data_IF_257260569439
#
_entry.id   IF_257260569439
#
_cell.length_a   1.000
_cell.length_b   1.000
_cell.length_c   1.000
_cell.angle_alpha   90.00
_cell.angle_beta   90.00
_cell.angle_gamma   90.00
#
_symmetry.space_group_name_H-M   'P 1'
#
loop_
_entity.id
_entity.type
_entity.pdbx_description
1 polymer ?
#
# COMPACT_ATOMS: atom_id res chain seq x y z
N UNK A 1 -1.00 -2.38 -16.36
CA UNK A 1 -0.97 -3.59 -15.39
C UNK A 1 -0.10 -3.88 -14.29
N UNK A 2 0.90 -3.48 -14.73
CA UNK A 2 2.27 -3.72 -13.45
C UNK A 2 1.90 -3.14 -12.38
N UNK A 3 1.45 -1.58 -12.49
CA UNK A 3 1.01 -0.67 -11.84
C UNK A 3 -0.19 -1.06 -11.01
N UNK A 4 -0.94 -1.31 -11.31
CA UNK A 4 -2.17 -1.90 -10.26
C UNK A 4 -1.78 -3.13 -8.80
N UNK A 5 -1.20 -3.93 -9.64
CA UNK A 5 -0.56 -4.97 -8.59
C UNK A 5 0.54 -4.53 -7.80
N UNK A 6 1.19 -3.12 -8.29
CA UNK A 6 2.15 -2.93 -7.34
C UNK A 6 1.49 -1.48 -6.39
N UNK A 7 0.85 -1.25 -6.86
CA UNK A 7 0.20 -0.41 -5.53
C UNK A 7 -0.51 -1.65 -4.54
N UNK A 8 -1.48 -2.66 -4.96
CA UNK A 8 -2.29 -3.50 -4.48
C UNK A 8 -1.34 -4.40 -3.47
N UNK A 9 -0.06 -5.11 -3.96
CA UNK A 9 1.09 -4.94 -3.22
C UNK A 9 1.62 -4.41 -2.20
N UNK A 10 1.57 -3.20 -2.43
CA UNK A 10 2.24 -2.09 -1.73
C UNK A 10 1.39 -1.73 -0.19
N UNK A 11 0.04 -1.84 -0.50
CA UNK A 11 -1.00 -1.03 0.11
C UNK A 11 -1.49 -2.65 1.34
N UNK A 12 -1.39 -4.02 0.86
CA UNK A 12 -1.41 -5.28 1.30
C UNK A 12 -0.45 -5.55 2.32
N UNK A 13 0.65 -5.42 2.03
CA UNK A 13 2.07 -5.84 2.86
C UNK A 13 2.02 -4.55 3.86
N UNK A 14 2.14 -3.55 3.58
CA UNK A 14 1.98 -2.47 4.66
C UNK A 14 1.19 -2.94 5.55
N UNK A 15 -0.17 -2.96 5.21
CA UNK A 15 -1.38 -2.94 6.44
C UNK A 15 -0.89 -4.36 7.01
N UNK A 16 -1.03 -5.29 6.55
CA UNK A 16 -0.57 -6.79 7.33
C UNK A 16 0.42 -6.72 8.48
N UNK A 17 1.78 -5.79 7.68
CA UNK A 17 2.44 -5.85 8.74
C UNK A 17 2.34 -4.76 9.98
N UNK A 18 1.72 -3.56 9.83
CA UNK A 18 1.36 -3.00 10.86
C UNK A 18 0.15 -3.49 11.86
N UNK A 19 -0.88 -4.50 11.05
CA UNK A 19 -1.86 -4.97 11.76
C UNK A 19 -1.25 -6.42 12.78
N UNK A 20 0.10 -7.01 12.12
CA UNK A 20 0.75 -8.10 12.43
C UNK A 20 1.13 -8.00 13.49
N UNK A 21 1.92 -6.48 13.78
CA UNK A 21 2.53 -6.48 14.89
C UNK A 21 1.86 -5.71 16.05
N UNK A 22 0.11 -4.86 15.46
CA UNK A 22 -0.94 -4.43 16.73
C UNK A 22 -0.92 -5.70 17.54
N UNK A 23 -1.34 -6.96 16.93
CA UNK A 23 -2.43 -8.43 16.62
C UNK A 23 -1.51 -8.94 18.01
N UNK A 24 -0.34 -9.59 17.43
CA UNK A 24 0.63 -10.33 18.07
C UNK A 24 1.61 -9.64 18.80
N UNK A 25 2.37 -8.33 18.69
CA UNK A 25 3.42 -7.99 19.72
C UNK A 25 2.15 -6.37 20.55
N UNK A 26 1.11 -6.64 20.88
CA UNK A 26 0.37 -5.28 21.65
C UNK A 26 1.00 -4.04 21.29
N UNK A 27 1.44 -3.97 20.15
CA UNK A 27 2.41 -2.77 19.93
C UNK A 27 1.51 -1.57 19.84
N UNK A 28 2.32 -0.57 20.64
CA UNK A 28 1.57 0.88 21.29
C UNK A 28 0.61 1.38 19.43
N UNK A 29 -0.88 1.67 19.51
CA UNK A 29 -1.23 2.60 18.59
C UNK A 29 -0.30 4.35 18.87
N UNK A 30 -0.03 4.55 17.45
CA UNK A 30 0.52 5.92 17.31
C UNK A 30 0.15 6.53 15.87
N UNK A 31 0.02 7.83 16.36
CA UNK A 31 -0.66 8.71 14.97
C UNK A 31 0.32 8.72 13.54
N UNK A 32 1.29 7.90 13.39
CA UNK A 32 2.18 7.13 12.46
C UNK A 32 1.96 6.25 12.12
N UNK A 33 1.38 5.21 12.76
CA UNK A 33 1.08 4.05 12.07
C UNK A 33 -0.13 3.89 11.82
N UNK A 34 -1.17 4.65 12.80
CA UNK A 34 -2.53 4.70 12.20
C UNK A 34 -2.47 5.63 10.97
N UNK A 35 -1.76 6.41 10.88
CA UNK A 35 -1.57 7.45 9.13
C UNK A 35 -1.39 6.02 8.17
N UNK A 36 -0.44 5.21 8.20
CA UNK A 36 0.23 4.23 7.45
C UNK A 36 -0.48 3.35 7.53
N UNK A 37 -1.46 2.70 8.18
CA UNK A 37 -1.80 2.07 8.12
C UNK A 37 -3.25 2.55 7.45
N UNK A 38 -3.98 3.41 7.19
CA UNK A 38 -5.27 4.06 6.62
C UNK A 38 -4.59 4.35 5.26
N UNK A 39 -3.37 4.76 4.68
CA UNK A 39 -2.70 4.93 3.55
C UNK A 39 -2.70 3.87 3.02
N UNK A 40 -1.93 2.60 3.94
CA UNK A 40 -1.51 0.96 3.01
C UNK A 40 -3.29 0.38 2.93
N UNK A 41 -4.08 0.37 3.17
CA UNK A 41 -5.92 0.38 3.36
C UNK A 41 -6.20 1.10 1.87
N UNK A 42 -5.88 2.31 1.99
CA UNK A 42 -6.48 3.27 0.63
C UNK A 42 -5.64 2.83 -0.53
N UNK A 43 -4.21 2.50 -0.12
CA UNK A 43 -3.37 2.01 -1.59
C UNK A 43 -4.18 0.97 -2.38
N UNK A 44 -3.72 -0.28 -1.07
CA UNK A 44 -4.40 -1.44 -1.73
C UNK A 44 -6.18 -1.60 -2.31
N UNK A 45 -6.78 -0.76 -1.50
CA UNK A 45 -8.58 -0.93 -1.96
C UNK A 45 -8.83 0.32 -2.72
N UNK A 46 -8.49 1.61 -2.62
CA UNK A 46 -9.17 2.41 -3.45
C UNK A 46 -7.90 2.87 -4.46
N UNK A 47 -7.18 3.58 -4.94
CA UNK A 47 -6.36 3.79 -5.31
C UNK A 47 -5.26 2.73 -5.91
N UNK A 48 -5.42 1.62 -5.62
CA UNK A 48 -5.07 0.31 -6.80
C UNK A 48 -6.45 0.48 -7.81
N UNK A 49 -7.29 -0.05 -7.47
CA UNK A 49 -8.93 -0.09 -8.43
C UNK A 49 -8.86 1.25 -9.50
N UNK A 50 -8.67 2.94 -8.68
CA UNK A 50 -8.73 3.89 -9.30
C UNK A 50 -7.98 3.42 -10.96
N UNK A 51 -6.92 3.21 -10.48
CA UNK A 51 -5.84 3.02 -11.07
C UNK A 51 -6.12 2.24 -12.29
N UNK A 52 -7.54 1.12 -12.50
CA UNK A 52 -7.08 0.09 -13.42
C UNK A 52 -8.95 1.12 -14.14
N UNK A 53 -8.77 2.27 -13.84
CA UNK A 53 -10.06 3.23 -14.78
C UNK A 53 -9.23 4.53 -15.02
N UNK A 54 -9.11 5.35 -14.54
CA UNK A 54 -8.27 6.40 -14.41
C UNK A 54 -6.82 6.40 -13.84
N UNK A 55 -5.70 5.78 -14.75
CA UNK A 55 -4.46 6.02 -14.44
C UNK A 55 -4.12 7.27 -13.17
N UNK A 56 -3.88 8.32 -13.80
CA UNK A 56 -4.00 9.71 -13.16
C UNK A 56 -4.08 9.84 -11.78
N UNK A 57 -5.84 9.52 -11.54
CA UNK A 57 -6.04 9.91 -10.39
C UNK A 57 -5.58 8.93 -9.72
N UNK A 58 -5.55 7.78 -10.09
CA UNK A 58 -5.37 6.29 -9.68
C UNK A 58 -3.23 6.60 -8.73
N UNK A 59 -2.59 7.15 -9.77
CA UNK A 59 -1.47 7.37 -9.31
C UNK A 59 -1.44 8.70 -8.37
N UNK A 60 -2.23 9.60 -8.39
CA UNK A 60 -2.17 11.09 -7.51
C UNK A 60 -2.66 10.25 -6.16
N UNK A 61 -3.70 9.56 -6.30
CA UNK A 61 -3.65 9.12 -4.49
C UNK A 61 -2.91 8.03 -3.82
N UNK A 62 -2.17 7.51 -5.07
CA UNK A 62 -0.97 6.24 -4.37
C UNK A 62 0.51 6.92 -4.21
N UNK A 63 0.63 7.87 -5.06
CA UNK A 63 1.61 9.15 -4.66
C UNK A 63 1.01 9.54 -3.22
N UNK A 64 -0.24 10.04 -2.73
CA UNK A 64 -0.33 11.04 -1.34
C UNK A 64 -0.53 9.50 -0.37
N UNK A 65 -0.39 8.75 -0.67
CA UNK A 65 -0.78 7.79 0.34
C UNK A 65 0.63 7.10 0.62
N UNK A 66 1.78 6.80 -0.54
CA UNK A 66 2.91 6.51 -0.39
C UNK A 66 3.66 7.50 0.39
N UNK A 67 3.50 8.77 0.10
CA UNK A 67 4.25 9.44 0.88
C UNK A 67 3.70 9.73 2.36
N UNK A 68 2.24 9.42 2.92
CA UNK A 68 1.87 9.34 4.11
C UNK A 68 2.58 7.82 4.75
N UNK A 69 2.77 6.93 4.59
CA UNK A 69 3.71 5.95 4.54
C UNK A 69 5.42 6.09 5.24
N UNK A 70 5.66 7.17 4.40
CA UNK A 70 6.90 7.49 4.70
C UNK A 70 7.14 8.24 5.86
N UNK A 71 6.88 8.93 6.70
CA UNK A 71 7.24 8.98 8.05
C UNK A 71 7.19 7.64 9.23
N UNK A 72 6.22 6.75 8.99
CA UNK A 72 6.05 5.68 9.85
C UNK A 72 7.50 5.16 9.42
N UNK A 73 7.77 4.21 8.19
CA UNK A 73 8.70 4.10 7.40
C UNK A 73 10.23 4.43 8.04
N UNK A 74 10.33 5.86 8.17
CA UNK A 74 12.33 6.04 8.52
C UNK A 74 11.82 6.14 10.22
N UNK A 75 10.78 5.75 11.04
CA UNK A 75 10.73 5.74 12.60
C UNK A 75 11.30 4.73 12.78
N UNK A 76 10.66 3.76 11.92
CA UNK A 76 10.98 1.85 12.08
C UNK A 76 11.81 1.80 11.97
N UNK A 77 12.70 2.25 10.92
CA UNK A 77 13.66 2.16 10.71
C UNK A 77 15.50 2.60 11.27
N UNK A 78 14.71 3.60 11.64
CA UNK A 78 16.23 4.40 12.87
C UNK A 78 15.64 3.32 14.00
N UNK A 79 14.62 2.97 14.31
CA UNK A 79 14.65 2.38 15.83
C UNK A 79 14.99 0.59 15.37
N UNK A 80 15.09 -0.10 14.54
CA UNK A 80 15.80 -1.02 13.84
C UNK A 80 17.25 -0.72 14.00
N UNK A 81 18.11 0.63 13.35
CA UNK A 81 19.38 1.08 13.23
C UNK A 81 20.11 1.01 14.52
N UNK A 82 19.02 1.79 15.44
CA UNK A 82 19.85 1.56 16.78
C UNK A 82 19.74 0.45 17.54
N UNK A 83 18.79 -0.21 17.43
CA UNK A 83 18.90 -1.69 17.70
C UNK A 83 19.86 -2.40 17.84
N UNK A 84 20.43 -2.79 16.19
CA UNK A 84 21.60 -3.01 15.32
C UNK A 84 21.27 -4.71 15.62
N UNK A 85 22.67 -5.38 16.07
CA UNK A 85 22.13 -6.68 15.73
C UNK A 85 21.33 -7.66 16.72
N UNK A 86 20.25 -6.59 17.75
CA UNK A 86 19.38 -7.05 18.84
C UNK A 86 18.23 -7.45 17.79
N UNK A 87 17.95 -6.63 16.66
CA UNK A 87 16.63 -6.99 15.95
C UNK A 87 16.70 -8.02 15.59
N UNK A 88 15.86 -8.93 15.29
CA UNK A 88 15.50 -10.34 14.36
C UNK A 88 16.03 -9.75 12.80
N UNK A 89 16.79 -10.70 12.65
CA UNK A 89 17.41 -10.64 10.94
C UNK A 89 16.05 -10.43 10.51
N UNK A 90 15.10 -11.09 10.82
CA UNK A 90 13.21 -11.58 9.65
C UNK A 90 13.19 -10.13 9.60
N UNK A 91 12.66 -8.86 10.74
CA UNK A 91 12.19 -7.89 10.91
C UNK A 91 12.86 -7.09 10.17
N UNK A 92 14.61 -7.13 9.71
CA UNK A 92 15.06 -6.12 9.35
C UNK A 92 15.20 -5.93 8.04
N UNK A 93 14.60 -7.45 7.28
CA UNK A 93 14.32 -7.65 6.15
C UNK A 93 13.37 -7.28 5.56
N UNK A 94 11.90 -7.44 6.68
CA UNK A 94 10.89 -7.10 6.33
C UNK A 94 10.65 -5.53 6.15
N UNK A 95 10.90 -4.97 7.47
CA UNK A 95 11.66 -3.30 7.17
C UNK A 95 12.13 -2.80 5.32
N UNK A 96 13.09 -3.64 5.23
CA UNK A 96 13.92 -3.24 4.03
C UNK A 96 12.86 -3.50 2.72
N UNK A 97 12.41 -4.66 2.77
CA UNK A 97 11.48 -5.11 1.44
C UNK A 97 10.37 -3.91 1.47
N UNK A 98 9.57 -3.89 2.86
CA UNK A 98 8.55 -2.60 2.49
C UNK A 98 8.78 -1.50 2.24
N UNK A 99 10.21 -0.87 2.94
CA UNK A 99 10.84 0.30 2.70
C UNK A 99 11.07 0.91 0.91
N UNK A 100 11.68 -0.59 0.05
CA UNK A 100 12.24 -0.68 -1.45
C UNK A 100 10.57 -0.35 -2.03
N UNK A 101 9.90 -1.18 -1.76
CA UNK A 101 8.28 -1.53 -1.85
C UNK A 101 7.31 -0.21 -2.16
N UNK A 102 7.31 0.88 -0.90
CA UNK A 102 6.76 2.30 -0.61
C UNK A 102 7.65 2.93 -1.56
N UNK A 103 9.02 2.71 -1.53
CA UNK A 103 10.05 3.66 -2.69
C UNK A 103 9.36 3.67 -3.76
N UNK A 104 9.67 2.26 -4.26
CA UNK A 104 9.15 1.80 -5.84
C UNK A 104 7.47 2.58 -6.14
N UNK A 105 6.81 2.28 -5.48
CA UNK A 105 5.27 3.22 -5.33
C UNK A 105 5.37 4.44 -5.71
N UNK A 106 6.31 5.35 -4.87
CA UNK A 106 6.36 6.77 -4.93
C UNK A 106 6.87 6.98 -6.21
N UNK A 107 8.15 6.41 -6.28
CA UNK A 107 8.65 6.99 -8.20
C UNK A 107 7.79 6.88 -8.81
N UNK A 108 7.18 5.45 -9.11
CA UNK A 108 5.96 5.37 -10.41
C UNK A 108 4.65 6.18 -10.21
N UNK A 109 3.92 6.48 -8.68
CA UNK A 109 3.39 7.71 -8.55
C UNK A 109 3.50 8.76 -9.49
N UNK A 110 4.85 9.11 -8.82
CA UNK A 110 5.12 10.31 -9.43
C UNK A 110 5.49 10.42 -10.64
N UNK A 111 6.21 9.56 -11.34
CA UNK A 111 6.14 9.58 -13.06
C UNK A 111 4.77 9.54 -13.44
N UNK A 112 3.90 8.97 -13.10
CA UNK A 112 2.82 8.91 -13.80
C UNK A 112 1.92 10.28 -13.39
N UNK A 113 1.63 10.81 -12.17
CA UNK A 113 0.86 11.53 -12.20
C UNK A 113 1.19 12.91 -12.70
N UNK A 114 2.37 13.18 -12.79
CA UNK A 114 3.62 14.20 -13.66
C UNK A 114 4.01 14.45 -14.78
N UNK A 115 3.65 13.10 -15.30
CA UNK A 115 3.39 13.00 -16.76
C UNK A 115 2.79 13.78 -18.12
N UNK A 116 3.60 14.29 -19.06
CA UNK A 116 2.80 15.24 -19.95
C UNK A 116 1.71 13.94 -20.90
N UNK A 117 0.72 14.47 -20.67
CA UNK A 117 -0.66 13.78 -21.06
C UNK A 117 -1.99 14.08 -20.66
N UNK A 118 -3.00 13.90 -21.05
CA UNK A 118 -4.64 14.10 -20.69
C UNK A 118 -4.97 13.44 -19.44
N UNK A 119 -5.71 14.57 -18.79
CA UNK A 119 -6.26 13.83 -17.46
C UNK A 119 -7.38 12.90 -17.80
N UNK A 120 -7.94 13.20 -19.08
CA UNK A 120 -9.25 12.54 -19.48
C UNK A 120 -9.47 11.65 -20.41
N UNK A 121 -8.00 11.12 -20.70
CA UNK A 121 -7.73 10.10 -21.67
C UNK A 121 -7.15 8.97 -20.40
N UNK A 122 -8.63 7.96 -20.65
CA UNK A 122 -8.47 6.81 -19.71
C UNK A 122 -7.28 6.11 -20.66
N UNK A 123 -6.16 5.61 -20.27
CA UNK A 123 -5.24 5.20 -20.49
C UNK A 123 -5.62 4.45 -21.30
N UNK A 124 -5.11 3.69 -22.21
CA UNK A 124 -5.34 2.21 -23.30
C UNK A 124 -4.66 1.29 -22.37
N UNK A 125 -5.08 0.36 -21.58
CA UNK A 125 -5.02 -0.40 -20.50
C UNK A 125 -6.25 -1.22 -20.53
N UNK A 126 -5.73 -2.76 -20.32
CA UNK A 126 -6.27 -4.08 -21.01
C UNK A 126 -8.05 -4.30 -20.89
N UNK A 127 -8.57 -4.51 -21.83
CA UNK A 127 -9.66 -5.05 -21.68
C UNK A 127 -10.69 -4.92 -20.89
N UNK A 128 -11.78 -4.72 -20.87
CA UNK A 128 -13.07 -4.43 -19.57
C UNK A 128 -12.78 -5.42 -18.89
N UNK A 129 -13.39 -6.81 -19.38
CA UNK A 129 -13.54 -7.79 -18.48
C UNK A 129 -12.04 -8.20 -17.73
N UNK A 130 -10.84 -8.00 -18.08
CA UNK A 130 -9.15 -7.98 -17.00
C UNK A 130 -9.65 -7.19 -15.73
N UNK A 131 -10.01 -5.89 -16.07
CA UNK A 131 -10.19 -5.04 -15.07
C UNK A 131 -11.18 -5.46 -13.64
N UNK A 132 -12.40 -5.95 -14.69
CA UNK A 132 -13.64 -6.29 -13.70
C UNK A 132 -13.19 -7.43 -13.42
N UNK A 133 -12.35 -8.22 -13.51
CA UNK A 133 -11.42 -9.41 -12.78
C UNK A 133 -10.55 -8.99 -11.60
N UNK A 134 -9.58 -8.07 -12.06
CA UNK A 134 -8.77 -7.98 -11.25
C UNK A 134 -9.55 -6.57 -9.82
N UNK A 135 -10.68 -6.27 -9.81
CA UNK A 135 -11.37 -5.31 -9.21
C UNK A 135 -12.23 -6.11 -8.59
N UNK A 136 -12.17 -7.51 -8.24
CA UNK A 136 -13.15 -8.17 -8.01
C UNK A 136 -11.81 -8.55 -6.59
N UNK A 137 -10.72 -8.29 -6.69
CA UNK A 137 -9.75 -9.23 -5.52
C UNK A 137 -9.73 -8.16 -4.21
N UNK A 138 -9.89 -6.73 -4.19
CA UNK A 138 -10.65 -5.93 -3.09
C UNK A 138 -11.64 -5.82 -2.35
N UNK A 139 -12.60 -6.65 -3.48
CA UNK A 139 -13.76 -6.88 -2.77
C UNK A 139 -14.05 -8.54 -2.60
N UNK A 140 -13.27 -9.41 -2.78
CA UNK A 140 -13.14 -10.54 -2.29
C UNK A 140 -12.49 -10.54 -0.58
N UNK A 141 -11.51 -9.54 -0.70
CA UNK A 141 -10.77 -9.26 0.98
C UNK A 141 -11.78 -8.99 1.67
N UNK A 142 -12.37 -7.73 1.48
CA UNK A 142 -13.50 -7.00 1.97
C UNK A 142 -14.61 -7.89 2.65
N UNK A 143 -15.12 -8.95 1.52
CA UNK A 143 -16.44 -9.75 2.26
C UNK A 143 -15.66 -11.01 3.02
N UNK A 144 -14.12 -11.47 2.59
CA UNK A 144 -13.79 -12.12 3.64
C UNK A 144 -13.65 -11.05 5.34
N UNK A 145 -13.11 -10.02 4.97
CA UNK A 145 -13.55 -9.69 6.37
C UNK A 145 -14.75 -9.75 7.10
N UNK A 146 -15.66 -8.97 5.94
CA UNK A 146 -17.05 -9.09 7.14
C UNK A 146 -17.50 -10.14 7.46
N UNK A 147 -17.12 -11.67 6.78
CA UNK A 147 -17.31 -12.75 7.01
C UNK A 147 -16.92 -13.05 8.42
N UNK A 148 -15.35 -12.71 8.77
CA UNK A 148 -15.03 -13.07 10.27
C UNK A 148 -15.21 -11.49 11.27
N UNK A 149 -15.61 -10.63 11.09
CA UNK A 149 -15.82 -9.76 12.19
C UNK A 149 -17.16 -10.14 12.79
N UNK A 150 -17.98 -10.77 12.26
CA UNK A 150 -19.06 -11.45 13.08
C UNK A 150 -18.81 -12.32 14.14
N UNK A 151 -18.03 -13.06 13.93
CA UNK A 151 -17.13 -14.61 14.72
C UNK A 151 -16.76 -13.72 15.87
N UNK A 152 -16.57 -12.47 16.16
CA UNK A 152 -15.44 -11.95 17.03
C UNK A 152 -16.08 -11.00 18.20
#
# INVERSE_FOLDING_TARGET
>A
MTRYLLYFLTGVAMATVILFFRGYVAAQHNVYSDTALLAGMTLFGVASWITLFRIKVGTLLALLCSLAMVPWLVRVGLRVWAAGAEVPQVLQILHILLAVLVLFSLVVSGRYTFSKGSWRSGTAAPGVVLKLVLAVLPLAVLAGWLLVQDEV
#
